data_IF_772408109824
#
_entry.id   IF_772408109824
#
_cell.length_a   1.000
_cell.length_b   1.000
_cell.length_c   1.000
_cell.angle_alpha   90.00
_cell.angle_beta   90.00
_cell.angle_gamma   90.00
#
_symmetry.space_group_name_H-M   'P 1'
#
loop_
_entity.id
_entity.type
_entity.pdbx_description
1 polymer ?
#
# COMPACT_ATOMS: atom_id res chain seq x y z
N UNK A 1 -13.26 -33.58 38.66
CA UNK A 1 -14.74 -33.44 39.42
C UNK A 1 -15.80 -33.32 38.31
N UNK A 2 -16.32 -34.06 37.61
CA UNK A 2 -17.22 -34.60 37.11
C UNK A 2 -18.87 -34.43 37.35
N UNK A 3 -19.55 -33.59 37.12
CA UNK A 3 -21.08 -33.51 38.02
C UNK A 3 -21.77 -34.06 37.09
N UNK A 4 -22.09 -35.45 37.39
CA UNK A 4 -23.15 -36.08 36.30
C UNK A 4 -24.65 -35.44 36.98
N UNK A 5 -25.45 -34.79 35.89
CA UNK A 5 -26.35 -34.40 35.77
C UNK A 5 -27.03 -35.10 35.77
N UNK A 6 -27.95 -35.28 37.16
CA UNK A 6 -29.22 -36.32 37.59
C UNK A 6 -30.43 -36.18 36.44
N UNK A 7 -30.47 -35.93 34.99
CA UNK A 7 -31.78 -36.55 34.45
C UNK A 7 -32.26 -37.22 34.41
N UNK A 8 -33.39 -36.64 35.17
CA UNK A 8 -34.87 -37.68 35.79
C UNK A 8 -35.47 -37.82 34.48
N UNK A 9 -36.03 -39.10 34.61
CA UNK A 9 -36.58 -40.00 33.35
C UNK A 9 -37.75 -39.72 33.13
N UNK A 10 -38.31 -38.67 33.74
CA UNK A 10 -39.77 -38.89 33.24
C UNK A 10 -40.08 -36.92 32.71
N UNK A 11 -38.66 -36.44 32.37
CA UNK A 11 -38.80 -35.15 32.00
C UNK A 11 -39.97 -35.34 30.79
N UNK A 12 -41.17 -35.44 30.30
CA UNK A 12 -42.25 -35.43 29.67
C UNK A 12 -42.15 -33.74 28.95
N UNK A 13 -41.45 -33.59 27.79
CA UNK A 13 -41.00 -32.39 27.13
C UNK A 13 -42.44 -31.41 27.28
N UNK A 14 -41.95 -30.20 27.52
CA UNK A 14 -43.19 -29.38 27.64
C UNK A 14 -43.99 -28.71 26.72
N UNK A 15 -43.94 -29.37 25.64
CA UNK A 15 -45.04 -29.65 24.58
C UNK A 15 -45.46 -30.57 24.19
N UNK A 16 -45.16 -32.11 24.87
CA UNK A 16 -46.25 -32.66 25.14
C UNK A 16 -47.49 -32.38 25.96
N UNK A 17 -47.20 -31.24 26.72
CA UNK A 17 -48.13 -31.22 27.92
C UNK A 17 -49.17 -30.17 28.01
N UNK A 18 -48.68 -29.40 26.03
CA UNK A 18 -49.56 -28.76 25.22
C UNK A 18 -50.89 -29.50 24.37
N UNK A 19 -50.26 -30.02 23.85
CA UNK A 19 -51.01 -31.04 22.49
C UNK A 19 -52.11 -31.92 23.70
N UNK A 20 -51.95 -32.21 25.20
CA UNK A 20 -52.73 -32.33 25.76
C UNK A 20 -53.47 -31.67 26.29
N UNK A 21 -53.09 -30.57 26.64
CA UNK A 21 -54.26 -29.48 27.07
C UNK A 21 -54.87 -28.90 25.71
N UNK A 22 -54.32 -28.46 24.71
CA UNK A 22 -55.08 -28.42 23.72
C UNK A 22 -56.26 -29.50 23.28
N UNK A 23 -56.16 -30.49 23.63
CA UNK A 23 -56.57 -32.00 23.27
C UNK A 23 -58.08 -32.16 24.08
N UNK A 24 -57.56 -31.77 25.67
CA UNK A 24 -58.47 -31.55 26.53
C UNK A 24 -59.48 -30.56 26.36
N UNK A 25 -58.92 -29.77 26.18
CA UNK A 25 -59.76 -28.41 25.55
C UNK A 25 -60.89 -28.50 24.45
N UNK A 26 -60.30 -29.12 23.44
CA UNK A 26 -60.91 -29.26 22.54
C UNK A 26 -62.41 -30.47 23.02
N UNK A 27 -61.98 -31.24 24.08
CA UNK A 27 -62.95 -32.44 24.27
C UNK A 27 -63.96 -31.51 25.35
N UNK A 28 -63.71 -30.98 26.25
CA UNK A 28 -64.66 -29.94 27.31
C UNK A 28 -65.32 -29.15 25.95
N UNK A 29 -64.99 -28.52 25.19
CA UNK A 29 -65.78 -27.34 24.29
C UNK A 29 -66.55 -28.12 23.43
N UNK A 30 -66.00 -29.27 22.77
CA UNK A 30 -67.04 -29.63 21.75
C UNK A 30 -68.55 -30.72 22.80
N UNK A 31 -67.83 -31.27 23.78
CA UNK A 31 -69.21 -31.94 24.68
C UNK A 31 -70.01 -30.79 25.70
N UNK A 32 -69.45 -29.79 26.35
CA UNK A 32 -70.17 -28.80 26.85
C UNK A 32 -71.14 -28.18 25.49
N UNK A 33 -70.27 -27.56 25.01
CA UNK A 33 -71.06 -26.80 23.56
C UNK A 33 -72.67 -27.66 22.81
N UNK A 34 -72.09 -28.96 22.84
CA UNK A 34 -72.57 -30.30 21.91
C UNK A 34 -74.01 -30.51 23.31
N UNK A 35 -73.62 -30.29 24.53
CA UNK A 35 -74.65 -30.14 25.06
C UNK A 35 -75.69 -29.14 25.08
N UNK A 36 -74.78 -27.53 25.17
CA UNK A 36 -75.75 -26.52 25.65
C UNK A 36 -76.86 -26.40 24.19
N UNK A 37 -75.93 -26.80 22.75
CA UNK A 37 -76.90 -26.58 21.45
C UNK A 37 -78.02 -27.38 21.45
N UNK A 38 -78.56 -28.46 22.74
CA UNK A 38 -79.07 -29.67 22.35
C UNK A 38 -80.11 -28.94 23.46
N UNK A 39 -79.66 -28.75 24.58
CA UNK A 39 -80.41 -27.86 25.64
C UNK A 39 -81.66 -26.62 24.64
N UNK A 40 -80.82 -25.76 24.20
CA UNK A 40 -81.48 -24.66 23.68
C UNK A 40 -82.30 -24.79 22.49
N UNK A 41 -82.33 -26.56 22.19
CA UNK A 41 -83.31 -26.73 20.70
C UNK A 41 -83.00 -26.46 19.70
N UNK A 42 -81.76 -25.64 19.28
CA UNK A 42 -81.55 -25.39 17.94
C UNK A 42 -81.37 -26.71 16.93
N UNK A 43 -81.73 -26.32 15.57
CA UNK A 43 -81.95 -26.93 14.79
C UNK A 43 -80.85 -28.48 14.63
N UNK A 44 -80.96 -29.65 14.51
CA UNK A 44 -79.77 -30.31 14.25
C UNK A 44 -78.66 -30.43 13.79
N UNK A 45 -78.97 -29.54 12.35
CA UNK A 45 -77.72 -29.29 11.50
C UNK A 45 -76.68 -28.29 12.06
N UNK A 46 -77.17 -27.84 13.20
CA UNK A 46 -76.31 -26.57 13.75
C UNK A 46 -75.22 -27.45 14.77
N UNK A 47 -75.96 -28.62 15.72
CA UNK A 47 -75.19 -29.22 16.24
C UNK A 47 -74.28 -30.06 15.95
N UNK A 48 -74.43 -30.99 14.54
CA UNK A 48 -73.49 -31.83 13.68
C UNK A 48 -72.13 -30.46 13.22
N UNK A 49 -72.53 -29.77 12.53
CA UNK A 49 -71.53 -28.42 12.02
C UNK A 49 -71.09 -27.76 13.70
N UNK A 50 -71.22 -28.16 14.25
CA UNK A 50 -70.63 -27.64 15.45
C UNK A 50 -69.87 -28.89 16.46
N UNK A 51 -69.73 -29.91 16.01
CA UNK A 51 -69.19 -30.99 16.45
C UNK A 51 -68.14 -30.95 15.58
N UNK A 52 -68.11 -30.69 13.98
CA UNK A 52 -67.24 -30.48 12.60
C UNK A 52 -66.60 -29.93 12.83
N UNK A 53 -66.73 -28.63 13.33
CA UNK A 53 -66.31 -27.35 13.63
C UNK A 53 -65.06 -27.60 14.74
N UNK A 54 -65.58 -28.46 15.66
CA UNK A 54 -64.92 -28.77 16.81
C UNK A 54 -63.43 -28.91 16.52
N UNK A 55 -63.85 -30.35 15.65
CA UNK A 55 -62.98 -31.29 15.33
C UNK A 55 -61.53 -30.87 13.98
N UNK A 56 -62.42 -30.02 13.33
CA UNK A 56 -61.39 -29.54 12.06
C UNK A 56 -60.41 -28.20 12.66
N UNK A 57 -61.11 -27.78 13.24
CA UNK A 57 -60.08 -26.64 14.19
C UNK A 57 -59.21 -27.36 15.36
N UNK A 58 -59.76 -28.12 16.18
CA UNK A 58 -58.70 -28.85 16.86
C UNK A 58 -57.48 -29.51 15.91
N UNK A 59 -57.84 -30.21 14.85
CA UNK A 59 -56.66 -30.55 13.98
C UNK A 59 -55.99 -29.40 12.98
N UNK A 60 -56.80 -28.42 12.54
CA UNK A 60 -55.76 -27.38 12.23
C UNK A 60 -54.87 -26.77 13.31
N UNK A 61 -55.47 -26.27 14.28
CA UNK A 61 -54.45 -25.78 15.36
C UNK A 61 -53.17 -26.30 15.55
N UNK A 62 -53.95 -27.40 15.97
CA UNK A 62 -52.62 -28.95 16.27
C UNK A 62 -51.82 -29.07 15.35
N UNK A 63 -52.64 -28.77 14.17
CA UNK A 63 -51.20 -29.05 12.17
C UNK A 63 -50.25 -27.79 12.36
N UNK A 64 -50.89 -26.30 11.91
CA UNK A 64 -50.16 -25.12 12.25
C UNK A 64 -49.23 -24.69 13.59
N UNK A 65 -49.41 -25.23 15.45
CA UNK A 65 -48.71 -24.97 15.94
C UNK A 65 -47.54 -26.17 15.87
N UNK A 66 -47.74 -27.25 15.83
CA UNK A 66 -46.80 -28.70 15.26
C UNK A 66 -46.52 -28.49 14.38
N UNK A 67 -45.67 -27.11 14.08
CA UNK A 67 -44.92 -27.31 12.43
C UNK A 67 -43.39 -28.31 12.25
N UNK A 68 -43.55 -29.02 13.08
CA UNK A 68 -42.09 -29.85 13.26
C UNK A 68 -42.05 -31.34 13.71
N UNK A 69 -42.84 -32.06 14.76
CA UNK A 69 -42.61 -33.15 15.54
C UNK A 69 -44.21 -34.06 15.69
N UNK A 70 -45.22 -33.51 15.71
CA UNK A 70 -46.33 -34.51 15.76
C UNK A 70 -46.42 -35.31 14.37
N UNK A 71 -46.48 -36.51 14.72
CA UNK A 71 -47.17 -37.67 13.69
C UNK A 71 -48.10 -37.28 13.40
N UNK A 72 -48.78 -36.90 12.14
CA UNK A 72 -49.77 -36.37 11.06
C UNK A 72 -51.10 -37.72 11.52
N UNK A 73 -50.54 -38.69 12.34
CA UNK A 73 -51.01 -39.94 12.24
C UNK A 73 -51.62 -40.39 13.78
N UNK A 74 -51.13 -39.39 14.81
CA UNK A 74 -51.56 -38.50 16.28
C UNK A 74 -52.52 -38.07 16.25
N UNK A 75 -52.80 -36.83 15.29
CA UNK A 75 -53.78 -36.08 14.92
C UNK A 75 -54.94 -36.77 14.74
N UNK A 76 -55.05 -37.75 13.63
CA UNK A 76 -55.95 -38.28 13.03
C UNK A 76 -56.27 -38.94 14.43
N UNK A 77 -55.91 -39.73 14.68
CA UNK A 77 -56.04 -40.73 15.70
C UNK A 77 -57.09 -40.14 16.73
N UNK A 78 -56.37 -38.64 17.73
CA UNK A 78 -57.10 -38.04 18.25
C UNK A 78 -58.44 -37.21 18.04
N UNK A 79 -58.53 -36.98 16.38
CA UNK A 79 -59.65 -36.97 16.02
C UNK A 79 -60.80 -37.62 15.97
N UNK A 80 -60.27 -39.24 15.56
CA UNK A 80 -61.32 -40.80 15.83
C UNK A 80 -61.38 -40.54 16.67
N UNK A 81 -61.10 -40.33 18.11
CA UNK A 81 -61.39 -40.43 19.37
C UNK A 81 -62.19 -39.53 19.78
N UNK A 82 -61.95 -38.22 19.42
CA UNK A 82 -63.05 -36.77 19.95
C UNK A 82 -64.12 -37.01 19.20
N UNK A 83 -64.48 -37.88 17.80
CA UNK A 83 -65.64 -37.72 17.22
C UNK A 83 -66.23 -38.94 17.57
N UNK A 84 -65.57 -40.11 17.83
CA UNK A 84 -66.42 -41.30 18.87
C UNK A 84 -66.69 -40.79 20.41
N UNK A 85 -66.13 -40.37 20.65
CA UNK A 85 -66.15 -39.56 22.34
C UNK A 85 -67.61 -38.48 22.24
N UNK A 86 -67.74 -37.86 21.06
CA UNK A 86 -68.83 -36.94 20.58
C UNK A 86 -69.81 -37.85 20.35
N UNK A 87 -69.79 -38.38 19.97
CA UNK A 87 -70.95 -39.48 19.38
C UNK A 87 -71.56 -39.84 20.65
N UNK A 88 -70.54 -40.79 21.34
CA UNK A 88 -71.09 -41.32 22.53
C UNK A 88 -71.71 -40.84 23.41
N UNK A 89 -71.33 -39.11 23.96
CA UNK A 89 -71.74 -38.25 25.15
C UNK A 89 -73.32 -37.65 23.93
N UNK A 90 -73.39 -37.60 22.73
CA UNK A 90 -74.72 -37.52 21.98
C UNK A 90 -75.51 -38.08 22.09
N UNK A 91 -75.20 -39.66 22.08
CA UNK A 91 -76.33 -40.76 22.13
C UNK A 91 -76.65 -40.75 23.47
N UNK A 92 -76.13 -40.87 24.92
CA UNK A 92 -75.82 -40.80 26.08
C UNK A 92 -77.00 -39.54 26.74
N UNK A 93 -76.94 -38.34 26.10
CA UNK A 93 -77.85 -37.38 26.96
C UNK A 93 -79.25 -37.49 26.03
N UNK A 94 -79.14 -37.48 24.35
CA UNK A 94 -80.34 -38.09 23.98
C UNK A 94 -80.91 -39.56 24.86
N UNK A 95 -80.81 -40.29 24.97
CA UNK A 95 -80.80 -41.22 25.93
C UNK A 95 -81.15 -40.84 27.05
N UNK A 96 -80.84 -40.36 27.40
CA UNK A 96 -80.96 -39.40 29.11
C UNK A 96 -82.41 -39.07 29.29
N UNK A 97 -82.92 -38.08 28.02
CA UNK A 97 -83.89 -37.58 28.19
C UNK A 97 -85.44 -37.93 27.56
N UNK A 98 -84.95 -39.30 27.00
CA UNK A 98 -86.21 -40.09 26.50
C UNK A 98 -86.62 -41.07 27.73
N UNK A 99 -85.55 -41.50 28.80
CA UNK A 99 -85.57 -41.95 29.96
C UNK A 99 -86.33 -41.40 31.43
N UNK A 100 -86.01 -39.83 31.39
CA UNK A 100 -86.25 -39.23 32.03
C UNK A 100 -87.90 -38.77 32.12
N UNK A 101 -88.30 -38.97 30.20
CA UNK A 101 -89.65 -38.14 29.85
C UNK A 101 -90.52 -39.59 30.18
N UNK A 102 -91.68 -39.30 30.80
CA UNK A 102 -92.63 -40.01 31.42
C UNK A 102 -93.41 -41.02 30.36
N UNK A 103 -94.08 -42.06 30.13
CA UNK A 103 -94.72 -43.22 29.08
C UNK A 103 -94.83 -42.67 28.35
N UNK A 104 -95.83 -41.74 28.63
CA UNK A 104 -97.11 -41.28 27.29
C UNK A 104 -96.27 -40.07 26.63
N UNK A 105 -95.18 -39.59 26.86
CA UNK A 105 -94.84 -38.55 26.17
C UNK A 105 -92.88 -39.21 25.53
N UNK A 106 -92.68 -40.46 25.37
CA UNK A 106 -91.90 -41.28 24.90
C UNK A 106 -92.46 -41.15 22.82
N UNK A 107 -93.34 -41.48 22.95
CA UNK A 107 -93.73 -41.20 21.38
C UNK A 107 -93.37 -40.06 20.91
N UNK A 108 -93.55 -39.09 21.45
CA UNK A 108 -93.15 -37.32 20.64
C UNK A 108 -91.85 -37.60 20.34
N UNK A 109 -91.17 -38.40 21.63
CA UNK A 109 -89.29 -37.87 21.44
C UNK A 109 -88.86 -38.39 20.35
N UNK A 110 -88.93 -39.72 19.72
CA UNK A 110 -88.49 -40.79 18.19
C UNK A 110 -88.19 -39.66 17.57
N UNK A 111 -88.83 -38.59 17.06
CA UNK A 111 -88.10 -37.79 15.96
C UNK A 111 -86.57 -36.68 16.48
N UNK A 112 -86.91 -36.68 17.68
CA UNK A 112 -85.93 -35.96 18.70
C UNK A 112 -84.87 -37.07 18.55
N UNK A 113 -84.78 -38.36 19.24
CA UNK A 113 -83.94 -39.53 19.08
C UNK A 113 -83.32 -39.66 17.79
N UNK A 114 -84.10 -39.61 16.29
CA UNK A 114 -83.29 -39.66 15.59
C UNK A 114 -82.39 -39.05 14.68
N UNK A 115 -83.00 -37.86 15.48
CA UNK A 115 -82.10 -36.55 14.68
C UNK A 115 -80.70 -36.62 15.99
N UNK A 116 -80.72 -36.93 17.00
CA UNK A 116 -79.90 -36.61 17.89
C UNK A 116 -78.65 -38.27 17.48
N UNK A 117 -79.10 -38.91 17.21
CA UNK A 117 -78.66 -40.06 16.13
C UNK A 117 -77.69 -39.28 15.13
N UNK A 118 -78.58 -38.94 14.35
CA UNK A 118 -78.21 -38.04 13.05
C UNK A 118 -77.02 -37.49 13.43
N UNK A 119 -77.24 -36.44 14.31
CA UNK A 119 -75.59 -35.37 15.04
C UNK A 119 -74.18 -36.48 15.47
N UNK A 120 -74.93 -37.89 16.35
CA UNK A 120 -73.57 -38.29 17.04
C UNK A 120 -72.96 -39.19 15.83
N UNK A 121 -73.72 -39.01 14.67
CA UNK A 121 -73.09 -40.04 13.34
C UNK A 121 -72.20 -39.11 12.79
N UNK A 122 -72.65 -37.61 12.15
CA UNK A 122 -72.12 -36.46 11.41
C UNK A 122 -70.60 -36.81 12.36
N UNK A 123 -70.29 -36.14 13.68
CA UNK A 123 -69.50 -36.37 14.62
C UNK A 123 -68.30 -37.56 14.42
N UNK A 124 -68.74 -38.68 13.71
CA UNK A 124 -68.02 -39.87 13.54
C UNK A 124 -67.57 -39.59 12.08
N UNK A 125 -68.56 -39.60 11.35
CA UNK A 125 -67.95 -39.72 10.05
C UNK A 125 -66.51 -38.10 9.94
N UNK A 126 -66.77 -37.27 10.23
CA UNK A 126 -66.16 -36.67 10.35
C UNK A 126 -65.01 -36.54 10.78
N UNK A 127 -64.39 -37.45 12.49
CA UNK A 127 -63.46 -38.05 12.60
C UNK A 127 -63.43 -38.66 11.87
N UNK A 128 -63.36 -39.74 11.44
CA UNK A 128 -63.05 -40.84 10.56
C UNK A 128 -62.02 -39.86 9.45
N UNK A 129 -62.92 -39.46 8.54
CA UNK A 129 -62.67 -38.55 7.53
C UNK A 129 -61.20 -37.98 8.09
N UNK A 130 -61.10 -37.25 8.61
CA UNK A 130 -60.16 -36.48 9.27
C UNK A 130 -58.64 -37.52 9.56
N UNK A 131 -58.84 -38.39 10.05
CA UNK A 131 -57.96 -39.60 10.41
C UNK A 131 -57.49 -39.92 9.07
N UNK A 132 -58.42 -40.28 8.15
CA UNK A 132 -57.42 -40.83 6.89
C UNK A 132 -56.69 -39.50 5.74
N UNK A 133 -57.60 -38.19 5.76
CA UNK A 133 -57.01 -36.99 5.61
C UNK A 133 -55.44 -36.94 6.28
N UNK A 134 -55.47 -36.72 7.43
CA UNK A 134 -53.81 -36.63 8.40
C UNK A 134 -53.23 -38.03 7.74
N UNK A 135 -53.38 -39.30 7.82
CA UNK A 135 -52.43 -40.07 7.80
C UNK A 135 -51.95 -40.10 5.96
N UNK A 136 -52.75 -39.54 5.25
CA UNK A 136 -52.66 -39.47 3.99
C UNK A 136 -51.33 -38.00 3.28
N UNK A 137 -51.24 -37.27 4.56
CA UNK A 137 -50.52 -36.00 4.50
C UNK A 137 -49.32 -36.74 5.18
N UNK A 138 -48.82 -37.71 5.93
CA UNK A 138 -47.52 -38.49 6.56
C UNK A 138 -46.95 -39.35 5.22
N UNK A 139 -47.11 -39.49 4.70
CA UNK A 139 -46.79 -39.88 3.24
C UNK A 139 -45.88 -39.11 2.21
N UNK A 140 -46.69 -38.27 2.03
CA UNK A 140 -45.80 -36.76 1.58
C UNK A 140 -44.78 -36.20 1.98
N UNK A 141 -44.84 -35.87 3.60
CA UNK A 141 -43.96 -35.36 4.41
C UNK A 141 -42.58 -36.24 4.48
N UNK A 142 -43.08 -37.52 4.72
CA UNK A 142 -42.08 -38.51 4.68
C UNK A 142 -41.40 -38.48 3.43
N UNK A 143 -41.84 -38.52 2.58
CA UNK A 143 -40.93 -39.08 1.30
C UNK A 143 -40.29 -37.61 0.83
N UNK A 144 -40.59 -36.43 1.02
CA UNK A 144 -40.18 -35.34 0.91
C UNK A 144 -39.06 -35.12 1.81
N UNK A 145 -39.18 -35.55 2.96
CA UNK A 145 -37.84 -35.53 3.97
C UNK A 145 -36.86 -36.45 3.62
N UNK A 146 -36.85 -37.94 3.12
CA UNK A 146 -35.96 -38.38 2.78
C UNK A 146 -35.44 -37.76 1.29
N UNK A 147 -36.18 -37.48 0.27
CA UNK A 147 -35.88 -36.57 -0.89
C UNK A 147 -34.49 -35.55 0.07
N UNK A 148 -35.29 -34.35 0.57
CA UNK A 148 -34.07 -33.33 0.85
C UNK A 148 -33.00 -33.65 1.85
N UNK A 149 -33.18 -34.65 2.67
CA UNK A 149 -31.83 -35.41 3.30
C UNK A 149 -30.87 -36.08 1.82
N UNK A 150 -31.55 -36.98 0.48
CA UNK A 150 -30.73 -37.19 0.25
C UNK A 150 -29.90 -36.20 -0.65
N UNK A 151 -30.54 -35.22 -1.02
CA UNK A 151 -30.26 -34.26 -1.93
C UNK A 151 -28.51 -33.34 -1.07
N UNK A 152 -29.34 -33.35 0.23
CA UNK A 152 -28.23 -32.68 1.40
C UNK A 152 -27.06 -33.50 1.86
N UNK A 153 -26.89 -35.03 1.93
CA UNK A 153 -25.64 -35.62 1.35
C UNK A 153 -25.12 -35.54 0.30
N UNK A 154 -26.22 -35.47 -1.42
CA UNK A 154 -25.34 -35.38 -2.53
C UNK A 154 -24.19 -33.89 -2.55
N UNK A 155 -24.79 -32.57 -2.05
CA UNK A 155 -24.09 -31.45 -1.95
C UNK A 155 -22.84 -31.18 -1.08
N UNK A 156 -23.28 -32.12 0.27
CA UNK A 156 -22.38 -32.21 1.41
C UNK A 156 -20.88 -33.00 0.45
N UNK A 157 -21.11 -33.98 0.02
CA UNK A 157 -20.25 -35.16 -1.03
C UNK A 157 -19.53 -34.08 -1.73
N UNK A 158 -20.37 -33.68 -2.73
CA UNK A 158 -19.80 -32.12 -3.87
C UNK A 158 -19.24 -31.51 -3.08
N UNK A 159 -19.35 -30.97 -2.29
CA UNK A 159 -18.57 -29.22 -1.44
C UNK A 159 -17.50 -30.46 -0.65
N UNK A 160 -17.29 -31.52 -0.22
CA UNK A 160 -15.88 -31.99 -0.07
C UNK A 160 -15.19 -32.46 -0.72
N UNK A 161 -15.63 -32.77 -1.67
CA UNK A 161 -15.10 -33.21 -3.25
C UNK A 161 -14.03 -31.87 -4.00
N UNK A 162 -14.72 -30.60 -3.68
CA UNK A 162 -14.03 -29.85 -4.57
C UNK A 162 -13.34 -28.82 -3.11
N UNK A 163 -13.62 -28.60 -2.06
CA UNK A 163 -12.67 -28.93 -0.95
C UNK A 163 -11.66 -29.53 -0.77
N UNK A 164 -11.60 -30.45 -1.15
CA UNK A 164 -10.52 -31.68 -1.88
C UNK A 164 -9.15 -30.89 -2.64
N UNK A 165 -10.24 -30.98 -4.06
CA UNK A 165 -9.44 -30.37 -5.02
C UNK A 165 -9.02 -29.28 -4.65
N UNK A 166 -9.67 -28.24 -3.96
CA UNK A 166 -8.88 -26.89 -3.44
C UNK A 166 -7.79 -27.27 -2.71
N UNK A 167 -7.27 -27.93 -1.88
CA UNK A 167 -6.34 -28.26 -0.87
C UNK A 167 -5.52 -28.77 -1.91
N UNK A 168 -5.38 -29.78 -2.64
CA UNK A 168 -4.51 -30.40 -3.77
C UNK A 168 -4.20 -29.07 -4.84
N UNK A 169 -4.84 -28.23 -5.37
CA UNK A 169 -4.09 -26.95 -6.01
C UNK A 169 -3.35 -25.72 -5.04
N UNK A 170 -3.80 -25.78 -3.76
CA UNK A 170 -3.49 -24.49 -3.02
C UNK A 170 -1.68 -25.29 -2.93
N UNK A 171 -1.41 -26.44 -2.62
CA UNK A 171 -0.23 -27.32 -1.92
C UNK A 171 0.25 -27.45 -3.38
N UNK A 172 -0.21 -27.74 -5.01
CA UNK A 172 0.93 -27.20 -6.10
C UNK A 172 1.24 -26.02 -6.04
N UNK A 173 0.36 -25.54 -6.02
CA UNK A 173 0.84 -23.58 -6.37
C UNK A 173 2.06 -23.33 -5.27
N UNK A 174 1.93 -23.87 -3.73
CA UNK A 174 3.18 -23.01 -2.80
C UNK A 174 4.26 -24.21 -3.36
N UNK A 175 4.13 -25.31 -3.87
CA UNK A 175 5.20 -25.79 -4.55
C UNK A 175 5.86 -25.02 -6.03
N UNK A 176 5.46 -25.05 -6.82
CA UNK A 176 5.19 -24.08 -7.91
C UNK A 176 6.10 -22.49 -7.65
N UNK A 177 5.54 -22.21 -6.63
CA UNK A 177 5.83 -20.54 -6.30
C UNK A 177 7.06 -20.64 -4.95
N UNK A 178 7.22 -21.64 -4.46
CA UNK A 178 8.62 -21.39 -3.85
C UNK A 178 9.65 -22.21 -4.72
N UNK A 179 9.75 -22.90 -6.11
CA UNK A 179 10.52 -23.12 -6.54
C UNK A 179 10.67 -21.94 -7.68
N UNK A 180 9.44 -21.34 -7.72
CA UNK A 180 10.44 -19.81 -8.65
C UNK A 180 10.47 -18.69 -8.18
N UNK A 181 10.19 -18.55 -6.54
CA UNK A 181 11.36 -17.70 -5.57
C UNK A 181 12.75 -18.10 -5.73
N UNK A 182 12.69 -19.42 -5.97
CA UNK A 182 14.54 -19.98 -5.75
C UNK A 182 14.99 -20.01 -6.76
N UNK A 183 13.99 -20.16 -7.98
CA UNK A 183 14.71 -19.83 -9.41
C UNK A 183 15.43 -18.78 -9.89
N UNK A 184 14.32 -17.75 -8.98
CA UNK A 184 14.44 -16.48 -9.16
C UNK A 184 15.27 -15.73 -8.14
N UNK A 185 15.89 -15.79 -7.39
CA UNK A 185 16.71 -15.73 -6.41
C UNK A 185 18.21 -16.03 -7.08
N UNK A 186 18.19 -16.82 -7.73
CA UNK A 186 19.37 -17.58 -8.69
C UNK A 186 19.92 -17.05 -9.91
N UNK A 187 18.81 -16.52 -10.01
CA UNK A 187 18.85 -15.95 -11.73
C UNK A 187 19.24 -14.75 -11.21
N UNK A 188 18.53 -13.66 -10.07
CA UNK A 188 19.52 -12.64 -9.85
C UNK A 188 20.65 -12.44 -9.24
N UNK A 189 21.40 -13.49 -8.49
CA UNK A 189 22.60 -13.56 -7.72
C UNK A 189 23.31 -13.76 -9.43
N UNK A 190 23.12 -14.43 -10.23
CA UNK A 190 23.62 -14.88 -11.50
C UNK A 190 23.73 -12.81 -11.85
N UNK A 191 22.93 -12.31 -12.18
CA UNK A 191 22.83 -11.32 -12.77
C UNK A 191 23.53 -9.79 -11.89
N UNK A 192 23.42 -10.26 -10.82
CA UNK A 192 24.28 -9.25 -9.78
C UNK A 192 25.91 -9.74 -9.92
N UNK A 193 26.16 -10.78 -9.63
CA UNK A 193 27.50 -11.16 -10.06
C UNK A 193 28.27 -10.75 -11.55
N UNK A 194 27.23 -10.90 -13.04
CA UNK A 194 27.85 -10.34 -14.06
C UNK A 194 28.14 -9.04 -13.90
N UNK A 195 26.78 -8.00 -13.42
CA UNK A 195 27.19 -6.96 -13.31
C UNK A 195 28.33 -6.33 -12.37
N UNK A 196 28.61 -6.93 -10.99
CA UNK A 196 29.38 -6.57 -10.70
C UNK A 196 30.91 -6.63 -11.06
N UNK A 197 30.88 -7.73 -12.41
CA UNK A 197 32.07 -7.81 -12.99
C UNK A 197 32.65 -6.99 -14.03
N UNK A 198 31.01 -6.60 -15.10
CA UNK A 198 31.30 -5.34 -15.69
C UNK A 198 31.13 -4.50 -15.30
N UNK A 199 30.98 -3.62 -14.10
CA UNK A 199 31.38 -2.55 -13.68
C UNK A 199 32.88 -2.27 -13.63
N UNK A 200 33.31 -3.59 -12.71
CA UNK A 200 34.91 -3.41 -12.32
C UNK A 200 35.69 -3.63 -13.66
N UNK A 201 35.41 -4.66 -14.44
CA UNK A 201 36.05 -4.23 -15.79
C UNK A 201 35.87 -2.48 -16.24
N UNK A 202 34.94 -2.03 -16.55
CA UNK A 202 34.13 -0.80 -16.92
C UNK A 202 35.53 0.41 -15.72
N UNK A 203 35.28 0.16 -14.76
CA UNK A 203 36.37 0.77 -14.18
C UNK A 203 37.83 0.57 -14.37
N UNK A 204 38.27 -0.56 -14.29
CA UNK A 204 40.07 -0.58 -14.99
C UNK A 204 40.20 -0.34 -16.50
N UNK A 205 38.92 0.11 -17.14
CA UNK A 205 39.33 0.74 -19.02
C UNK A 205 39.36 2.23 -18.71
N UNK A 206 37.88 2.51 -17.75
CA UNK A 206 38.19 3.84 -16.46
C UNK A 206 39.67 4.62 -16.46
N UNK A 207 39.79 3.57 -15.70
CA UNK A 207 41.24 3.93 -14.92
C UNK A 207 42.72 4.17 -15.81
N UNK A 208 42.61 3.38 -17.29
CA UNK A 208 43.51 3.33 -18.14
C UNK A 208 43.40 4.21 -19.09
N UNK A 209 42.20 4.74 -19.29
CA UNK A 209 42.17 6.14 -20.03
C UNK A 209 42.23 7.26 -19.20
N UNK A 210 41.84 7.68 -17.85
CA UNK A 210 42.54 8.67 -16.48
C UNK A 210 43.66 8.77 -16.85
N UNK A 211 44.91 7.40 -16.66
CA UNK A 211 45.38 7.76 -16.49
C UNK A 211 46.81 8.10 -17.71
N UNK A 212 46.29 7.50 -19.14
CA UNK A 212 47.31 7.97 -20.22
C UNK A 212 46.55 9.45 -20.40
N UNK A 213 45.40 9.79 -19.99
CA UNK A 213 44.74 11.41 -19.84
C UNK A 213 45.78 12.17 -18.99
N UNK A 214 46.33 11.85 -17.74
CA UNK A 214 47.12 12.31 -17.13
C UNK A 214 48.61 12.43 -17.33
N UNK A 215 48.52 11.05 -18.18
CA UNK A 215 50.05 11.49 -18.91
C UNK A 215 50.68 12.43 -19.56
N UNK A 216 49.56 12.30 -20.73
CA UNK A 216 49.78 13.14 -21.84
C UNK A 216 49.65 14.33 -21.46
N UNK A 217 48.79 14.91 -20.64
CA UNK A 217 48.41 16.40 -19.93
C UNK A 217 49.70 16.79 -19.08
N UNK A 218 49.99 16.01 -18.59
CA UNK A 218 51.91 16.07 -17.79
C UNK A 218 52.71 16.13 -18.67
N UNK A 219 52.55 15.40 -19.87
CA UNK A 219 53.69 15.86 -21.07
C UNK A 219 53.37 17.04 -21.81
N UNK A 220 52.15 17.42 -21.96
CA UNK A 220 51.93 18.57 -22.67
C UNK A 220 52.40 19.97 -21.65
N UNK A 221 52.40 19.71 -20.22
CA UNK A 221 52.27 21.11 -19.56
C UNK A 221 53.78 20.38 -19.39
N UNK A 222 54.34 19.99 -19.37
CA UNK A 222 55.82 19.57 -19.54
C UNK A 222 56.82 20.29 -20.12
N UNK A 223 56.17 20.20 -21.54
CA UNK A 223 56.83 20.70 -22.76
C UNK A 223 56.61 22.32 -22.57
N UNK A 224 55.05 22.57 -22.57
CA UNK A 224 54.50 23.94 -22.20
C UNK A 224 55.79 25.16 -21.26
N UNK A 225 56.15 24.52 -19.98
CA UNK A 225 56.99 25.02 -19.59
C UNK A 225 58.33 25.28 -19.74
N UNK A 226 58.85 23.82 -20.50
CA UNK A 226 60.25 23.98 -21.02
C UNK A 226 60.26 25.16 -22.09
N UNK A 227 59.01 24.98 -23.00
CA UNK A 227 59.06 26.48 -24.10
C UNK A 227 59.14 27.75 -23.41
N UNK A 228 58.08 27.99 -22.09
CA UNK A 228 58.48 28.98 -21.53
C UNK A 228 59.11 29.16 -20.87
N UNK A 229 60.42 28.85 -20.56
CA UNK A 229 61.44 28.87 -19.67
C UNK A 229 62.73 28.92 -20.97
N UNK A 230 62.45 28.09 -21.61
CA UNK A 230 63.50 28.74 -23.25
C UNK A 230 62.94 30.74 -23.81
N UNK A 231 61.77 30.87 -23.74
CA UNK A 231 61.36 32.25 -24.39
C UNK A 231 61.52 33.24 -23.27
N UNK A 232 61.31 32.94 -21.93
CA UNK A 232 61.89 33.63 -20.80
C UNK A 232 63.94 33.73 -20.65
N UNK A 233 64.56 32.65 -21.02
CA UNK A 233 65.96 32.73 -21.58
C UNK A 233 66.20 33.39 -22.63
N UNK A 234 65.83 33.66 -23.80
CA UNK A 234 65.47 33.68 -24.85
C UNK A 234 65.44 35.65 -24.76
N UNK A 235 64.34 36.12 -23.81
CA UNK A 235 63.98 37.28 -23.87
C UNK A 235 65.14 37.95 -23.05
N UNK A 236 65.67 37.03 -21.82
CA UNK A 236 66.57 37.55 -20.77
C UNK A 236 68.19 37.96 -21.82
N UNK A 237 68.19 36.65 -22.42
CA UNK A 237 69.41 36.98 -23.59
C UNK A 237 69.13 38.24 -24.46
N UNK A 238 68.09 38.39 -25.20
CA UNK A 238 68.06 39.90 -26.04
C UNK A 238 68.35 41.20 -25.35
N UNK A 239 67.65 40.96 -23.97
CA UNK A 239 67.67 41.85 -23.20
C UNK A 239 69.03 41.87 -22.79
N UNK A 240 69.77 41.50 -22.11
CA UNK A 240 71.27 41.13 -21.89
C UNK A 240 72.18 42.60 -23.13
N UNK A 241 71.84 41.24 -24.63
CA UNK A 241 72.54 41.89 -25.74
C UNK A 241 72.14 43.56 -26.10
N UNK A 242 71.02 44.10 -26.23
CA UNK A 242 70.81 45.18 -25.88
C UNK A 242 71.42 46.22 -24.93
N UNK A 243 71.51 45.66 -23.71
CA UNK A 243 72.44 46.43 -22.66
C UNK A 243 73.67 46.20 -23.03
N UNK A 244 74.59 45.23 -23.57
CA UNK A 244 75.81 45.23 -23.64
C UNK A 244 76.01 46.52 -25.27
N UNK A 245 75.15 46.25 -25.92
CA UNK A 245 75.14 47.59 -27.28
C UNK A 245 75.06 48.73 -27.12
N UNK A 246 74.13 49.25 -25.79
CA UNK A 246 73.85 50.16 -25.23
C UNK A 246 75.10 50.64 -24.48
N UNK A 247 75.65 49.98 -23.97
CA UNK A 247 76.90 50.34 -23.09
C UNK A 247 78.18 50.31 -24.05
N UNK A 248 78.10 49.77 -24.90
CA UNK A 248 79.39 49.46 -26.13
C UNK A 248 79.15 51.07 -26.65
N UNK A 249 77.96 51.60 -27.42
CA UNK A 249 77.93 52.78 -27.95
C UNK A 249 78.12 54.27 -26.77
N UNK A 250 77.74 53.64 -25.13
CA UNK A 250 77.90 54.84 -24.47
C UNK A 250 79.59 54.93 -24.06
N UNK A 251 80.04 53.82 -24.10
CA UNK A 251 81.30 53.73 -23.88
C UNK A 251 82.45 54.29 -25.19
N UNK A 252 81.76 54.32 -26.51
CA UNK A 252 82.13 55.46 -28.11
C UNK A 252 81.54 56.99 -27.69
N UNK A 253 80.66 56.98 -27.32
CA UNK A 253 80.22 58.48 -27.05
C UNK A 253 81.37 59.21 -25.83
N UNK A 254 81.62 58.28 -25.04
CA UNK A 254 82.31 59.02 -23.71
C UNK A 254 83.62 58.95 -24.63
N UNK A 255 84.51 58.09 -24.73
CA UNK A 255 85.49 57.55 -26.25
C UNK A 255 85.95 59.28 -26.62
N UNK A 256 85.05 58.92 -27.53
CA UNK A 256 84.69 60.14 -28.57
C UNK A 256 84.80 61.72 -27.89
N UNK A 257 83.95 61.78 -26.57
CA UNK A 257 84.21 63.11 -25.49
C UNK A 257 85.41 63.00 -25.22
N UNK A 258 85.72 62.50 -24.58
CA UNK A 258 87.31 62.46 -24.53
C UNK A 258 88.39 62.96 -25.22
N UNK A 259 88.10 62.67 -26.47
CA UNK A 259 89.26 62.50 -27.78
C UNK A 259 89.23 64.32 -28.02
N UNK A 260 88.10 64.46 -27.96
CA UNK A 260 87.32 65.87 -28.43
C UNK A 260 87.88 67.15 -27.16
N UNK A 261 87.53 66.55 -25.99
CA UNK A 261 88.15 67.12 -24.95
C UNK A 261 90.04 67.23 -24.74
N UNK A 262 90.05 66.30 -25.38
CA UNK A 262 91.87 66.34 -25.56
C UNK A 262 92.54 67.34 -26.44
N UNK A 263 91.58 67.37 -27.54
CA UNK A 263 92.04 68.19 -28.61
C UNK A 263 91.96 69.42 -28.14
N UNK A 264 90.76 70.04 -27.78
CA UNK A 264 91.01 71.33 -27.00
C UNK A 264 91.53 71.35 -25.61
N UNK A 265 92.12 70.63 -24.94
CA UNK A 265 93.25 70.96 -24.18
C UNK A 265 94.63 71.15 -24.99
N UNK A 266 94.86 70.65 -26.05
CA UNK A 266 95.89 71.09 -26.85
C UNK A 266 95.76 72.01 -27.43
N UNK A 267 94.48 72.73 -28.10
CA UNK A 267 94.49 73.67 -28.78
C UNK A 267 94.63 74.91 -27.66
N UNK A 268 94.04 74.96 -26.26
CA UNK A 268 94.09 75.57 -25.36
C UNK A 268 96.44 75.83 -24.83
N UNK A 269 96.79 74.52 -25.15
CA UNK A 269 97.92 74.91 -24.83
C UNK A 269 98.68 75.21 -26.16
N UNK A 270 98.36 75.27 -27.18
CA UNK A 270 99.20 75.92 -28.21
C UNK A 270 99.08 77.14 -27.95
N UNK A 271 97.90 77.82 -27.74
CA UNK A 271 97.38 79.06 -28.22
C UNK A 271 97.98 79.75 -26.52
N UNK A 272 98.33 78.76 -25.57
CA UNK A 272 99.13 79.26 -24.44
C UNK A 272 100.57 79.81 -24.70
N UNK A 273 101.27 78.53 -25.74
CA UNK A 273 102.47 78.32 -26.01
C UNK A 273 102.66 80.04 -27.03
N UNK A 274 101.55 80.22 -27.85
CA UNK A 274 101.88 81.33 -28.39
C UNK A 274 101.60 82.62 -28.09
N UNK A 275 100.85 82.83 -27.04
CA UNK A 275 100.93 83.38 -26.13
C UNK A 275 102.07 84.14 -24.99
N UNK A 276 102.50 82.63 -24.66
CA UNK A 276 104.18 82.87 -24.30
C UNK A 276 105.34 83.59 -25.38
N UNK A 277 105.27 83.05 -26.05
CA UNK A 277 106.16 83.51 -27.26
C UNK A 277 106.10 84.97 -27.50
N UNK A 278 104.53 85.44 -27.56
CA UNK A 278 104.52 86.80 -27.56
C UNK A 278 104.65 87.86 -26.53
N UNK A 279 104.95 86.98 -25.20
CA UNK A 279 104.98 87.85 -24.44
C UNK A 279 106.74 88.18 -24.29
N UNK A 280 107.35 86.74 -24.54
CA UNK A 280 108.77 86.94 -24.66
C UNK A 280 109.47 87.70 -25.59
N UNK A 281 109.07 87.47 -26.69
CA UNK A 281 109.04 89.02 -27.88
C UNK A 281 109.02 90.01 -27.21
N UNK A 282 107.46 90.72 -26.79
CA UNK A 282 107.68 91.85 -25.86
C UNK A 282 108.46 92.27 -24.58
N UNK A 283 109.03 91.43 -24.08
CA UNK A 283 110.07 91.66 -22.83
C UNK A 283 111.39 91.50 -23.33
N UNK A 284 112.17 90.82 -25.00
CA UNK A 284 112.99 91.09 -25.62
C UNK A 284 112.54 92.73 -26.39
N UNK A 285 111.63 93.11 -26.81
CA UNK A 285 111.60 94.49 -27.50
C UNK A 285 111.86 95.32 -25.80
N UNK A 286 111.28 95.53 -25.19
CA UNK A 286 110.69 96.54 -23.95
C UNK A 286 112.87 96.14 -22.93
N UNK A 287 113.33 94.83 -23.27
CA UNK A 287 115.21 94.66 -22.94
C UNK A 287 115.74 95.57 -23.69
N UNK A 288 115.68 95.07 -25.13
CA UNK A 288 116.46 96.25 -26.30
C UNK A 288 116.06 97.96 -26.23
N UNK A 289 114.64 97.93 -26.04
CA UNK A 289 114.70 99.55 -25.20
C UNK A 289 115.17 99.98 -24.22
N UNK A 290 115.25 99.42 -23.19
CA UNK A 290 116.37 99.43 -22.06
C UNK A 290 117.44 99.49 -22.08
N UNK A 291 118.20 98.72 -22.75
CA UNK A 291 119.35 98.97 -23.18
C UNK A 291 119.69 99.69 -24.11
N UNK A 292 119.03 100.37 -24.95
CA UNK A 292 119.37 101.44 -25.55
C UNK A 292 119.18 102.57 -24.68
N UNK A 293 118.50 102.92 -23.59
CA UNK A 293 118.34 103.73 -23.22
C UNK A 293 119.49 104.16 -22.07
N UNK A 294 119.92 102.77 -21.02
CA UNK A 294 121.07 102.59 -20.34
C UNK A 294 122.26 103.00 -21.25
N UNK A 295 122.32 102.53 -22.65
CA UNK A 295 123.54 102.72 -23.71
C UNK A 295 123.15 104.83 -24.18
N UNK A 296 122.08 104.87 -23.71
CA UNK A 296 122.32 106.31 -24.17
C UNK A 296 122.48 107.19 -22.82
N UNK A 297 122.07 106.39 -21.65
CA UNK A 297 122.32 106.80 -20.20
C UNK A 297 123.82 106.90 -20.06
N UNK A 298 124.47 106.11 -20.32
CA UNK A 298 125.82 105.94 -20.64
C UNK A 298 126.57 106.72 -20.93
N UNK A 299 126.39 106.79 -22.49
CA UNK A 299 127.12 107.65 -22.90
C UNK A 299 126.95 109.44 -22.36
N UNK A 300 125.65 109.46 -22.34
CA UNK A 300 125.84 111.11 -21.56
C UNK A 300 126.26 111.35 -20.53
N UNK A 301 126.75 110.24 -19.60
CA UNK A 301 127.59 110.46 -18.47
C UNK A 301 128.85 109.85 -18.57
N UNK A 302 129.55 109.54 -19.84
CA UNK A 302 130.78 109.32 -20.46
C UNK A 302 131.42 110.84 -21.16
N UNK A 303 130.31 111.57 -22.17
CA UNK A 303 130.18 112.50 -22.73
C UNK A 303 130.68 113.87 -21.85
N UNK A 304 130.11 114.00 -20.63
CA UNK A 304 130.14 114.47 -19.29
C UNK A 304 131.23 114.76 -18.42
N UNK A 305 132.19 113.75 -18.45
CA UNK A 305 133.06 113.01 -17.53
C UNK A 305 134.67 113.22 -18.38
N UNK A 306 135.10 113.99 -19.38
CA UNK A 306 136.39 114.15 -19.91
C UNK A 306 136.57 115.58 -20.61
N UNK A 307 137.48 116.31 -19.67
CA UNK A 307 137.97 117.76 -20.16
C UNK A 307 137.17 118.95 -19.33
N UNK A 308 136.93 119.28 -18.51
CA UNK A 308 137.79 119.29 -17.45
C UNK A 308 139.13 118.70 -17.62
#
# INVERSE_FOLDING_TARGET
MARATTRRMHDVSPRESWDRIVLLLAFVAGVAGGIALKLSGVHPFWAAGYAALVLCSYALLTYFTTNLRIEPEAIGDNCYYLGFLFTLTSLAVTLYFVVESGAEDRARLIPEVISGFGVALSSTIVGVFLRVLMMQFRVDLVARERETRLELDIASRDLREEMARSVRQIKSFTIEALQHASEREEAMRRTTAAMVTDIREQMGQTTEIVNDALREAAQAQASAAITAIRDSVTEAAQGLLNTAQAAESGLEADANAAHVARLRATERMTRSALAVEAACTRLAEQAAVLGTALDRASARLEAGDRHA
#
